data_IF_244003155661
#
_entry.id   IF_244003155661
#
_cell.length_a   1.000
_cell.length_b   1.000
_cell.length_c   1.000
_cell.angle_alpha   90.00
_cell.angle_beta   90.00
_cell.angle_gamma   90.00
#
_symmetry.space_group_name_H-M   'P 1'
#
loop_
_entity.id
_entity.type
_entity.pdbx_description
1 polymer ?
#
# COMPACT_ATOMS: atom_id res chain seq x y z
N UNK A 1 -55.03 -32.61 -40.32
CA UNK A 1 -54.72 -32.18 -38.92
C UNK A 1 -53.12 -32.37 -38.43
N UNK A 2 -52.25 -31.85 -38.69
CA UNK A 2 -50.84 -32.25 -37.85
C UNK A 2 -50.96 -31.45 -36.40
N UNK A 3 -51.02 -32.29 -35.58
CA UNK A 3 -50.31 -31.90 -34.27
C UNK A 3 -49.32 -30.50 -33.78
N UNK A 4 -49.69 -29.92 -33.33
CA UNK A 4 -48.92 -28.62 -32.96
C UNK A 4 -47.61 -29.20 -32.16
N UNK A 5 -46.32 -28.49 -32.84
CA UNK A 5 -45.12 -28.89 -31.94
C UNK A 5 -45.07 -28.94 -30.65
N UNK A 6 -44.77 -29.67 -29.62
CA UNK A 6 -43.91 -29.84 -28.56
C UNK A 6 -43.22 -28.34 -28.01
N UNK A 7 -43.54 -27.90 -27.09
CA UNK A 7 -42.58 -26.55 -26.48
C UNK A 7 -41.47 -27.26 -25.86
N UNK A 8 -40.48 -26.34 -26.16
CA UNK A 8 -39.01 -26.53 -25.16
C UNK A 8 -39.32 -26.22 -24.04
N UNK A 9 -38.63 -27.10 -23.24
CA UNK A 9 -38.73 -26.53 -21.71
C UNK A 9 -38.07 -25.29 -21.32
N UNK A 10 -38.87 -23.86 -20.95
CA UNK A 10 -38.51 -22.59 -21.02
C UNK A 10 -37.84 -22.36 -20.21
N UNK A 11 -36.48 -21.99 -20.74
CA UNK A 11 -35.49 -21.24 -19.58
C UNK A 11 -36.22 -20.24 -19.06
N UNK A 12 -36.67 -20.18 -17.65
CA UNK A 12 -37.07 -19.75 -16.79
C UNK A 12 -35.91 -18.01 -16.32
N UNK A 13 -36.84 -16.49 -16.93
CA UNK A 13 -35.69 -15.59 -17.18
C UNK A 13 -35.66 -15.18 -15.49
N UNK A 14 -35.97 -15.34 -14.52
CA UNK A 14 -36.33 -14.89 -13.27
C UNK A 14 -35.27 -15.87 -12.41
N UNK A 15 -34.33 -16.73 -13.19
CA UNK A 15 -33.48 -17.74 -12.46
C UNK A 15 -32.05 -16.99 -12.84
N UNK A 16 -31.86 -15.71 -11.65
CA UNK A 16 -30.74 -15.10 -11.56
C UNK A 16 -29.55 -16.08 -11.02
N UNK A 17 -28.46 -15.55 -11.52
CA UNK A 17 -27.10 -16.71 -11.81
C UNK A 17 -26.99 -17.68 -10.35
N UNK A 18 -26.66 -18.50 -10.23
CA UNK A 18 -26.02 -19.19 -8.85
C UNK A 18 -25.94 -18.52 -7.87
N UNK A 19 -25.48 -18.71 -6.76
CA UNK A 19 -25.42 -18.06 -5.34
C UNK A 19 -23.82 -17.69 -5.25
N UNK A 20 -23.38 -18.91 -5.93
CA UNK A 20 -22.00 -18.79 -6.20
C UNK A 20 -21.05 -18.20 -7.35
N UNK A 21 -21.70 -18.07 -8.35
CA UNK A 21 -21.29 -17.39 -9.73
C UNK A 21 -21.23 -15.92 -9.03
N UNK A 22 -22.17 -15.05 -7.99
CA UNK A 22 -22.63 -14.08 -7.18
C UNK A 22 -21.04 -14.07 -6.34
N UNK A 23 -20.70 -14.64 -5.91
CA UNK A 23 -19.51 -14.49 -5.08
C UNK A 23 -17.99 -14.48 -5.70
N UNK A 24 -18.38 -15.32 -6.63
CA UNK A 24 -16.84 -15.46 -7.46
C UNK A 24 -16.56 -14.09 -8.55
N UNK A 25 -17.87 -13.31 -8.81
CA UNK A 25 -17.82 -12.15 -9.09
C UNK A 25 -17.40 -11.31 -8.21
N UNK A 26 -17.77 -11.17 -6.91
CA UNK A 26 -17.41 -10.30 -5.83
C UNK A 26 -15.85 -10.26 -6.17
N UNK A 27 -14.93 -11.37 -6.65
CA UNK A 27 -13.58 -11.59 -5.96
C UNK A 27 -12.76 -11.14 -7.30
N UNK A 28 -13.30 -11.26 -8.56
CA UNK A 28 -13.20 -10.54 -9.93
C UNK A 28 -13.23 -8.83 -10.00
N UNK A 29 -13.88 -8.61 -8.74
CA UNK A 29 -13.61 -7.09 -8.79
C UNK A 29 -13.18 -5.91 -7.36
N UNK A 30 -12.46 -7.36 -6.52
CA UNK A 30 -11.55 -6.41 -5.35
C UNK A 30 -10.77 -5.51 -6.47
N UNK A 31 -10.41 -4.38 -6.22
CA UNK A 31 -9.53 -3.23 -6.71
C UNK A 31 -8.24 -2.67 -6.42
N UNK A 32 -8.99 -1.28 -6.16
CA UNK A 32 -7.78 -0.37 -5.95
C UNK A 32 -7.55 -1.04 -3.65
N UNK A 33 -7.93 -1.29 -3.50
CA UNK A 33 -7.66 -1.96 -1.72
C UNK A 33 -7.02 -2.91 -2.28
N UNK A 34 -6.89 -4.04 -2.92
CA UNK A 34 -5.98 -5.13 -3.33
C UNK A 34 -4.69 -4.42 -3.61
N UNK A 35 -4.59 -3.56 -4.67
CA UNK A 35 -3.23 -2.85 -5.53
C UNK A 35 -3.18 -2.22 -3.84
N UNK A 36 -3.94 -1.55 -3.00
CA UNK A 36 -3.13 -1.06 -1.87
C UNK A 36 -2.54 -2.03 -0.71
N UNK A 37 -3.19 -3.40 -0.47
CA UNK A 37 -2.85 -4.41 -0.21
C UNK A 37 -1.26 -5.18 -0.63
N UNK A 38 -1.36 -5.35 -2.52
CA UNK A 38 -0.16 -5.63 -3.10
C UNK A 38 1.07 -4.61 -2.90
N UNK A 39 0.92 -3.04 -2.53
CA UNK A 39 1.47 -1.96 -1.97
C UNK A 39 2.57 -2.33 -1.03
N UNK A 40 1.12 -2.49 0.44
CA UNK A 40 1.51 -2.57 1.35
C UNK A 40 2.90 -3.65 1.66
N UNK A 41 2.10 -4.95 1.22
CA UNK A 41 2.69 -6.54 1.49
C UNK A 41 3.56 -6.49 0.73
N UNK A 42 4.71 -5.43 1.30
CA UNK A 42 5.54 -5.48 0.04
C UNK A 42 6.80 -5.59 1.54
N UNK A 43 8.38 -5.04 1.24
CA UNK A 43 9.29 -4.93 1.64
C UNK A 43 8.85 -4.73 3.63
N UNK A 44 7.54 -3.96 4.04
CA UNK A 44 7.62 -3.58 4.98
C UNK A 44 7.14 -5.09 5.79
N UNK A 45 6.55 -6.12 5.44
CA UNK A 45 5.97 -7.22 5.78
C UNK A 45 7.23 -8.33 5.16
N UNK A 46 7.60 -8.51 4.19
CA UNK A 46 8.59 -9.19 4.18
C UNK A 46 9.96 -9.15 4.53
N UNK A 47 10.23 -7.86 4.83
CA UNK A 47 11.94 -7.53 5.66
C UNK A 47 11.39 -7.03 6.83
N UNK A 48 11.12 -5.86 7.28
CA UNK A 48 10.70 -5.27 8.27
C UNK A 48 10.58 -5.87 9.54
N UNK A 49 8.97 -6.49 9.54
CA UNK A 49 8.15 -7.26 10.33
C UNK A 49 8.80 -8.80 10.74
N UNK A 50 9.66 -9.27 9.90
CA UNK A 50 10.42 -10.68 10.41
C UNK A 50 11.76 -9.86 10.85
N UNK A 51 12.47 -8.46 10.53
CA UNK A 51 13.88 -8.21 11.28
C UNK A 51 13.32 -8.21 12.68
N UNK A 52 12.26 -7.69 12.97
CA UNK A 52 11.96 -7.27 14.27
C UNK A 52 11.27 -8.69 15.17
N UNK A 53 11.23 -9.07 14.57
CA UNK A 53 10.20 -10.96 15.32
C UNK A 53 12.38 -11.27 15.50
N UNK A 54 13.16 -11.42 14.48
CA UNK A 54 14.35 -11.86 14.63
C UNK A 54 15.44 -10.92 15.93
N UNK A 55 15.50 -9.97 15.99
CA UNK A 55 16.08 -8.89 16.69
C UNK A 55 15.20 -8.99 17.96
N UNK A 56 13.71 -8.39 18.15
CA UNK A 56 13.24 -8.16 19.51
C UNK A 56 12.40 -9.19 20.27
N UNK A 57 12.01 -10.57 19.29
CA UNK A 57 11.19 -11.24 19.30
C UNK A 57 9.64 -10.58 19.38
N UNK A 58 9.12 -10.85 20.41
CA UNK A 58 7.56 -10.45 20.31
C UNK A 58 7.52 -9.11 20.70
N UNK A 59 8.73 -8.49 21.37
CA UNK A 59 8.51 -7.56 22.21
C UNK A 59 7.84 -6.19 21.34
N UNK A 60 7.99 -6.35 19.86
CA UNK A 60 7.22 -5.01 19.01
C UNK A 60 6.16 -5.66 17.97
N UNK A 61 5.29 -6.54 18.66
CA UNK A 61 4.45 -7.01 18.12
C UNK A 61 3.12 -6.47 18.31
N UNK A 62 2.71 -5.68 19.67
CA UNK A 62 2.04 -4.75 19.48
C UNK A 62 1.43 -3.42 18.66
N UNK A 63 3.16 -3.11 17.79
CA UNK A 63 2.86 -2.39 16.82
C UNK A 63 2.04 -2.93 15.82
N UNK A 64 2.26 -3.93 15.31
CA UNK A 64 1.28 -4.03 14.22
C UNK A 64 -0.53 -3.64 14.52
N UNK A 65 -0.93 -4.12 15.17
CA UNK A 65 -2.55 -3.66 15.48
C UNK A 65 -2.74 -2.43 15.65
N UNK A 66 -1.47 -1.89 16.74
CA UNK A 66 -1.40 -0.16 17.09
C UNK A 66 -1.07 0.60 15.80
N UNK A 67 -0.27 -0.04 14.73
CA UNK A 67 -0.28 1.14 13.79
C UNK A 67 -1.16 1.08 12.76
N UNK A 68 -1.72 -0.27 12.62
CA UNK A 68 -3.47 -0.06 11.50
C UNK A 68 -4.47 0.45 12.36
N UNK A 69 -4.51 0.05 13.38
CA UNK A 69 -5.64 1.29 14.33
C UNK A 69 -5.57 2.48 14.03
N UNK A 70 -4.04 2.72 14.84
CA UNK A 70 -4.19 4.92 14.74
C UNK A 70 -3.84 5.10 13.16
N UNK A 71 -3.78 4.60 12.01
CA UNK A 71 -3.49 4.66 10.95
C UNK A 71 -4.64 4.69 9.71
N UNK A 72 -5.75 3.77 10.61
CA UNK A 72 -7.03 3.50 9.66
C UNK A 72 -7.73 4.41 8.97
N UNK A 73 -8.15 5.75 9.97
CA UNK A 73 -8.92 6.95 9.72
C UNK A 73 -8.00 7.62 8.45
N UNK A 74 -6.82 7.71 8.12
CA UNK A 74 -6.04 8.31 7.07
C UNK A 74 -5.85 7.56 6.14
N UNK A 75 -5.70 6.45 6.22
CA UNK A 75 -6.01 5.52 4.90
C UNK A 75 -8.09 5.16 3.63
N UNK A 76 -8.83 5.50 5.19
CA UNK A 76 -10.15 5.38 4.97
C UNK A 76 -11.07 6.85 4.34
N UNK A 77 -9.93 7.90 4.68
CA UNK A 77 -10.19 9.43 3.81
C UNK A 77 -9.73 9.68 2.69
N UNK A 78 -8.63 8.65 1.76
CA UNK A 78 -8.88 8.86 0.42
C UNK A 78 -10.02 8.45 -0.40
N UNK A 79 -10.48 6.96 -0.58
CA UNK A 79 -11.86 6.62 -0.84
C UNK A 79 -13.08 7.57 -0.66
N UNK A 80 -12.90 8.09 0.87
CA UNK A 80 -14.56 9.00 1.49
C UNK A 80 -14.23 10.07 0.52
N UNK A 81 -12.95 10.72 0.32
CA UNK A 81 -13.38 11.99 -0.69
C UNK A 81 -12.80 11.67 -2.02
N UNK A 82 -12.76 10.58 -2.81
CA UNK A 82 -12.79 10.72 -4.01
C UNK A 82 -14.03 10.21 -4.39
N UNK A 83 -14.59 9.73 -3.71
CA UNK A 83 -16.16 9.24 -4.14
C UNK A 83 -17.30 10.34 -3.47
N UNK A 84 -16.69 11.08 -2.40
CA UNK A 84 -17.89 12.27 -2.26
C UNK A 84 -17.78 13.50 -3.01
N UNK A 85 -16.39 13.82 -3.32
CA UNK A 85 -16.14 15.16 -4.41
C UNK A 85 -15.75 14.66 -5.47
N UNK A 86 -15.18 13.55 -6.22
CA UNK A 86 -15.04 13.09 -7.53
C UNK A 86 -13.70 13.59 -7.82
N UNK A 87 -12.95 14.22 -7.34
CA UNK A 87 -11.80 14.32 -6.65
C UNK A 87 -10.44 14.00 -5.99
N UNK A 88 -9.58 13.30 -6.35
CA UNK A 88 -8.45 13.24 -5.26
C UNK A 88 -8.31 13.87 -4.09
N UNK A 89 -7.25 13.95 -3.14
CA UNK A 89 -7.18 14.07 -1.87
C UNK A 89 -6.12 15.10 -2.22
N UNK A 90 -5.00 15.08 -3.51
CA UNK A 90 -4.21 16.00 -4.16
C UNK A 90 -4.81 17.12 -4.64
N UNK A 91 -6.43 17.14 -5.01
CA UNK A 91 -6.91 18.27 -5.04
C UNK A 91 -7.56 18.89 -4.50
N UNK A 92 -7.84 18.52 -2.83
CA UNK A 92 -8.24 18.57 -2.00
C UNK A 92 -6.63 19.80 -1.13
N UNK A 93 -5.40 19.04 -0.99
CA UNK A 93 -4.26 19.84 -0.76
C UNK A 93 -4.55 20.93 -1.85
N UNK A 94 -4.62 21.20 -2.70
CA UNK A 94 -4.74 22.63 -3.35
C UNK A 94 -5.84 24.10 -2.72
N UNK A 95 -6.71 23.13 -1.80
CA UNK A 95 -7.77 24.33 -1.38
C UNK A 95 -7.55 24.40 -0.09
N UNK A 96 -6.09 23.83 0.84
CA UNK A 96 -5.94 24.12 2.10
C UNK A 96 -5.84 25.22 2.46
N UNK A 97 -6.03 26.10 3.48
CA UNK A 97 -6.22 27.54 3.71
C UNK A 97 -4.37 27.85 4.02
N UNK A 98 -3.86 28.73 3.96
CA UNK A 98 -2.58 29.26 4.19
C UNK A 98 -1.69 29.31 3.10
N UNK A 99 -0.48 29.96 2.93
CA UNK A 99 0.28 30.46 2.15
C UNK A 99 0.09 29.38 0.92
N UNK A 100 0.06 30.28 -0.10
CA UNK A 100 -0.64 29.42 -1.41
C UNK A 100 0.33 28.12 -1.82
N UNK A 101 -0.36 27.23 -1.94
CA UNK A 101 0.07 26.05 -2.45
C UNK A 101 0.91 25.43 -1.58
N UNK A 102 0.70 25.46 -0.26
CA UNK A 102 2.33 25.10 0.82
C UNK A 102 2.01 23.20 1.22
N UNK A 103 0.58 23.41 1.44
CA UNK A 103 0.11 21.78 1.16
C UNK A 103 0.64 20.95 0.00
N UNK A 104 0.48 21.23 -1.16
CA UNK A 104 1.15 20.85 -2.38
C UNK A 104 2.76 21.12 -1.93
N UNK A 105 3.64 21.82 -1.84
CA UNK A 105 4.94 21.81 -1.73
C UNK A 105 5.33 20.85 -1.05
N UNK A 106 4.63 20.71 0.40
CA UNK A 106 5.00 19.92 1.32
C UNK A 106 4.79 18.35 0.83
N UNK A 107 3.64 17.73 0.21
CA UNK A 107 3.57 16.89 -0.34
C UNK A 107 4.35 16.33 -1.51
N UNK A 108 4.89 17.64 -2.33
CA UNK A 108 5.80 17.55 -3.51
C UNK A 108 7.10 17.05 -2.73
N UNK A 109 7.89 17.77 -1.46
CA UNK A 109 9.05 17.36 -1.30
C UNK A 109 9.23 16.28 -0.29
N UNK A 110 8.09 15.45 0.33
CA UNK A 110 7.79 14.37 0.04
C UNK A 110 7.79 13.37 -0.14
N UNK A 111 7.17 13.47 -1.29
CA UNK A 111 7.38 12.76 -2.61
C UNK A 111 8.41 12.60 -3.18
N UNK A 112 9.57 13.47 -3.64
CA UNK A 112 10.90 13.52 -4.30
C UNK A 112 11.56 12.81 -3.18
N UNK A 113 11.55 13.21 -1.59
CA UNK A 113 12.57 12.31 -1.27
C UNK A 113 11.91 10.88 -0.83
N UNK A 114 10.98 10.53 -0.84
CA UNK A 114 10.55 9.12 -0.68
C UNK A 114 10.18 8.30 -2.22
N UNK A 115 10.27 9.08 -3.32
CA UNK A 115 10.53 8.44 -4.88
C UNK A 115 11.31 8.11 -4.69
N UNK A 116 12.72 8.61 -4.43
CA UNK A 116 14.24 8.06 -4.39
C UNK A 116 14.41 6.70 -2.82
N UNK A 117 14.05 7.16 -2.31
CA UNK A 117 14.68 6.38 -0.86
C UNK A 117 13.44 4.73 -1.05
N UNK A 118 12.59 5.19 -1.23
CA UNK A 118 11.54 3.77 -1.10
C UNK A 118 11.54 3.10 -2.34
N UNK A 119 12.27 3.73 -3.31
CA UNK A 119 12.14 2.81 -5.02
C UNK A 119 13.29 2.27 -4.73
N UNK A 120 14.47 2.75 -4.25
CA UNK A 120 15.92 2.17 -3.80
C UNK A 120 15.68 0.77 -3.00
N UNK A 121 14.93 1.27 -1.78
CA UNK A 121 14.56 0.11 -1.01
C UNK A 121 13.80 -1.55 -1.37
N UNK A 122 12.86 -0.95 -2.08
CA UNK A 122 12.18 -1.80 -3.03
C UNK A 122 12.83 -2.30 -3.86
N UNK A 123 13.91 -1.77 -4.50
CA UNK A 123 13.94 -2.66 -5.79
C UNK A 123 15.51 -3.10 -5.30
N UNK A 124 16.13 -3.12 -4.07
CA UNK A 124 16.87 -3.66 -3.41
C UNK A 124 17.00 -5.33 -3.27
N UNK A 125 15.28 -4.46 -2.08
CA UNK A 125 15.36 -6.36 -1.69
C UNK A 125 14.70 -6.97 -2.75
N UNK A 126 13.86 -6.68 -4.02
CA UNK A 126 13.83 -7.14 -5.20
C UNK A 126 15.01 -7.68 -6.15
N UNK A 127 15.95 -7.10 -6.34
CA UNK A 127 17.65 -7.71 -6.73
C UNK A 127 18.44 -8.53 -5.69
N UNK A 128 18.34 -8.47 -4.43
CA UNK A 128 17.73 -9.56 -3.52
C UNK A 128 17.57 -10.65 -3.78
N UNK A 129 16.56 -10.67 -4.21
CA UNK A 129 16.03 -12.36 -4.49
C UNK A 129 16.33 -12.81 -6.00
N UNK A 130 16.48 -11.41 -6.83
CA UNK A 130 16.95 -11.89 -8.24
C UNK A 130 18.65 -12.88 -8.21
N UNK A 131 19.44 -12.21 -7.47
CA UNK A 131 21.02 -12.50 -6.71
C UNK A 131 20.62 -14.00 -5.87
N UNK A 132 19.98 -14.51 -5.52
CA UNK A 132 19.99 -15.43 -4.19
C UNK A 132 19.21 -16.78 -5.89
N UNK A 133 18.23 -16.03 -6.77
CA UNK A 133 18.01 -17.43 -7.56
C UNK A 133 19.19 -16.95 -8.93
N UNK A 134 20.05 -16.19 -9.55
CA UNK A 134 20.79 -15.60 -10.16
C UNK A 134 21.87 -15.01 -9.89
N UNK A 135 22.97 -15.47 -9.11
CA UNK A 135 23.66 -14.73 -8.72
C UNK A 135 24.81 -14.32 -9.64
N UNK A 136 24.57 -14.15 -11.39
CA UNK A 136 25.42 -14.31 -12.17
C UNK A 136 25.84 -12.58 -12.44
N UNK A 137 24.77 -11.87 -11.80
CA UNK A 137 24.81 -10.10 -11.78
C UNK A 137 24.86 -9.87 -10.15
N UNK A 138 25.56 -8.43 -9.83
CA UNK A 138 25.37 -8.08 -8.45
C UNK A 138 24.22 -7.07 -8.55
N UNK A 139 24.07 -6.64 -7.23
CA UNK A 139 22.39 -6.47 -6.61
C UNK A 139 22.38 -5.14 -7.72
N UNK A 140 23.54 -4.04 -8.01
CA UNK A 140 23.21 -3.03 -8.16
C UNK A 140 22.51 -2.91 -9.67
N UNK A 141 23.34 -4.10 -9.81
CA UNK A 141 22.91 -4.25 -12.13
C UNK A 141 21.59 -4.71 -11.82
N UNK A 142 21.30 -5.66 -11.06
CA UNK A 142 19.77 -6.64 -11.34
C UNK A 142 18.62 -5.13 -10.56
N UNK A 143 18.66 -4.64 -9.76
CA UNK A 143 18.03 -3.24 -8.79
C UNK A 143 17.92 -2.28 -10.43
N UNK A 144 18.88 -2.24 -11.73
CA UNK A 144 18.63 -1.52 -12.82
C UNK A 144 18.15 -1.94 -14.09
N UNK A 145 17.90 -3.10 -13.80
CA UNK A 145 17.45 -4.34 -14.84
C UNK A 145 16.16 -4.46 -14.53
N UNK A 146 16.01 -4.66 -12.96
CA UNK A 146 14.55 -4.80 -13.01
C UNK A 146 13.92 -3.32 -12.55
N UNK A 147 14.45 -2.11 -12.52
CA UNK A 147 13.94 -1.06 -12.57
C UNK A 147 13.23 -0.24 -14.48
N UNK A 148 14.63 -0.87 -15.29
CA UNK A 148 14.43 -0.98 -16.19
C UNK A 148 12.97 -1.71 -17.05
N UNK A 149 13.01 -2.19 -16.74
CA UNK A 149 11.96 -3.61 -17.32
C UNK A 149 10.62 -3.15 -16.37
N UNK A 150 10.61 -2.80 -15.34
CA UNK A 150 9.22 -1.93 -14.67
C UNK A 150 9.05 -0.71 -15.54
N UNK A 151 10.28 -0.02 -15.99
CA UNK A 151 10.22 1.87 -16.50
C UNK A 151 9.17 1.08 -18.34
N UNK A 152 9.90 -0.25 -18.90
CA UNK A 152 9.58 -0.34 -20.25
C UNK A 152 7.63 -1.02 -20.10
N UNK A 153 7.43 -1.75 -18.96
CA UNK A 153 5.93 -2.39 -18.55
C UNK A 153 5.39 -1.54 -18.46
N UNK A 154 5.31 -0.06 -17.49
CA UNK A 154 4.71 1.19 -17.58
C UNK A 154 4.43 2.29 -18.98
N UNK A 155 6.10 1.94 -20.25
CA UNK A 155 5.51 2.34 -21.13
C UNK A 155 4.66 1.80 -22.12
N UNK A 156 4.34 0.42 -22.02
CA UNK A 156 3.71 -0.26 -22.87
C UNK A 156 2.51 -0.50 -22.32
N UNK A 157 1.79 -0.17 -21.14
CA UNK A 157 0.38 -0.31 -20.15
C UNK A 157 0.09 -1.76 -20.63
N UNK A 158 1.13 -2.18 -20.10
CA UNK A 158 1.07 -3.91 -19.66
C UNK A 158 1.28 -4.34 -18.48
N UNK A 159 -0.09 -3.52 -17.88
CA UNK A 159 -0.59 -4.17 -16.59
C UNK A 159 -1.29 -4.83 -16.31
N UNK A 160 -2.39 -5.15 -16.92
CA UNK A 160 -3.42 -5.99 -16.32
C UNK A 160 -3.13 -7.59 -16.87
N UNK A 161 -2.19 -8.11 -17.07
CA UNK A 161 -1.49 -9.52 -16.90
C UNK A 161 -0.50 -9.51 -15.59
N UNK A 162 0.44 -8.61 -15.69
CA UNK A 162 1.23 -8.53 -14.52
C UNK A 162 0.32 -8.24 -13.47
N UNK A 163 -0.50 -8.01 -13.56
CA UNK A 163 -2.00 -7.52 -12.01
C UNK A 163 -2.09 -8.62 -11.54
N UNK A 164 -2.68 -9.34 -12.46
CA UNK A 164 -3.27 -10.85 -12.19
C UNK A 164 -2.10 -11.82 -11.35
N UNK A 165 -0.70 -11.76 -12.10
CA UNK A 165 -0.01 -12.47 -11.54
C UNK A 165 0.47 -12.31 -10.46
N UNK A 166 0.56 -11.04 -10.29
CA UNK A 166 0.85 -10.33 -8.87
C UNK A 166 -0.14 -10.83 -7.76
N UNK A 167 -1.82 -10.83 -7.97
CA UNK A 167 -2.71 -11.15 -7.36
C UNK A 167 -2.26 -12.64 -6.67
N UNK A 168 -1.58 -13.65 -7.92
CA UNK A 168 -2.28 -14.92 -7.36
C UNK A 168 -0.67 -15.04 -6.44
N UNK A 169 0.45 -14.31 -6.65
CA UNK A 169 1.67 -15.08 -6.08
C UNK A 169 1.44 -14.35 -4.66
N UNK A 170 1.18 -12.92 -4.70
CA UNK A 170 0.18 -12.37 -2.99
C UNK A 170 -0.43 -13.35 -2.56
N UNK A 171 -1.35 -14.25 -3.17
CA UNK A 171 -2.12 -15.18 -2.14
C UNK A 171 -1.56 -16.65 -1.99
N UNK A 172 -0.70 -17.02 -3.06
CA UNK A 172 0.58 -17.70 -2.90
C UNK A 172 1.02 -17.72 -1.35
N UNK A 173 1.93 -16.47 -1.36
CA UNK A 173 2.53 -15.75 -0.32
C UNK A 173 2.04 -16.05 1.08
N UNK A 174 0.24 -15.51 1.01
CA UNK A 174 -0.45 -15.29 1.87
C UNK A 174 -0.49 -16.63 2.63
N UNK A 175 -0.63 -17.73 1.52
CA UNK A 175 -1.31 -19.27 1.82
C UNK A 175 -0.13 -19.83 3.01
N UNK A 176 1.18 -19.62 2.17
CA UNK A 176 2.53 -20.10 2.38
C UNK A 176 2.42 -19.70 4.01
N UNK A 177 2.65 -18.64 4.24
CA UNK A 177 2.86 -17.51 5.29
C UNK A 177 1.53 -18.06 6.81
N UNK A 178 0.54 -18.71 6.16
CA UNK A 178 -0.52 -18.97 7.13
C UNK A 178 0.27 -20.52 7.66
N UNK A 179 0.27 -21.17 6.49
CA UNK A 179 0.98 -22.71 6.65
C UNK A 179 2.19 -22.84 7.24
N UNK A 180 3.28 -21.60 7.56
CA UNK A 180 4.43 -21.67 7.72
C UNK A 180 4.54 -21.47 9.55
N UNK A 181 3.17 -20.48 9.52
CA UNK A 181 2.68 -20.40 11.15
C UNK A 181 2.07 -21.62 11.51
N UNK A 182 1.18 -22.03 11.51
CA UNK A 182 0.62 -23.10 11.87
C UNK A 182 1.64 -24.32 12.24
N UNK A 183 2.33 -24.56 11.05
CA UNK A 183 3.68 -25.46 11.55
C UNK A 183 4.69 -25.42 12.86
N UNK A 184 4.52 -23.69 13.02
CA UNK A 184 5.21 -23.21 13.84
C UNK A 184 4.69 -22.32 14.99
N UNK A 185 4.19 -23.04 15.42
CA UNK A 185 3.02 -22.30 16.28
C UNK A 185 3.85 -20.80 17.60
N UNK A 186 3.04 -19.95 17.69
CA UNK A 186 4.02 -18.89 18.57
C UNK A 186 3.81 -19.42 19.86
N UNK A 187 5.59 -19.19 20.48
CA UNK A 187 5.65 -19.33 22.22
C UNK A 187 4.90 -18.62 22.87
N UNK A 188 5.22 -18.91 24.33
CA UNK A 188 4.32 -18.11 24.99
C UNK A 188 4.38 -16.92 25.39
N UNK A 189 5.45 -16.07 24.92
CA UNK A 189 5.27 -14.52 24.77
C UNK A 189 4.30 -13.85 24.05
N UNK A 190 3.54 -14.41 22.90
CA UNK A 190 3.16 -14.31 21.90
C UNK A 190 2.01 -12.86 22.20
N UNK A 191 0.62 -13.94 23.11
CA UNK A 191 0.22 -12.76 24.17
C UNK A 191 0.04 -11.67 24.54
N UNK A 192 1.49 -11.91 25.32
CA UNK A 192 1.88 -10.46 26.46
C UNK A 192 2.40 -9.67 25.63
N UNK A 193 3.40 -10.09 24.31
CA UNK A 193 3.86 -8.99 23.23
C UNK A 193 2.92 -8.44 22.19
N UNK A 194 1.56 -9.04 22.39
CA UNK A 194 0.47 -8.26 21.23
C UNK A 194 -0.10 -7.34 22.56
N UNK A 195 -0.39 -7.35 23.72
CA UNK A 195 -1.04 -6.89 24.54
C UNK A 195 -0.46 -6.14 25.36
N UNK A 196 0.89 -5.90 25.71
CA UNK A 196 1.86 -5.34 26.46
C UNK A 196 2.86 -4.86 25.81
N UNK A 197 3.07 -3.53 25.61
CA UNK A 197 4.33 -2.62 24.80
C UNK A 197 5.42 -2.40 25.74
N UNK A 198 6.12 -2.86 24.99
CA UNK A 198 7.47 -2.98 25.29
C UNK A 198 8.46 -2.63 24.19
N UNK A 199 9.19 -1.50 24.75
CA UNK A 199 10.22 -0.73 23.86
C UNK A 199 11.69 -1.09 24.11
N UNK A 200 12.17 -1.99 23.26
CA UNK A 200 13.87 -1.62 23.77
C UNK A 200 14.89 -0.48 23.09
N UNK A 201 15.24 -0.13 24.20
CA UNK A 201 16.28 0.66 23.65
C UNK A 201 16.67 0.75 22.18
N UNK A 202 17.47 -0.27 21.80
CA UNK A 202 17.80 -0.68 20.48
C UNK A 202 17.07 -0.30 19.62
N UNK A 203 15.75 -0.75 19.68
CA UNK A 203 14.69 -1.09 18.41
C UNK A 203 14.21 0.08 17.96
N UNK A 204 14.50 1.75 18.61
CA UNK A 204 13.64 2.56 18.52
C UNK A 204 13.80 2.91 17.28
N UNK A 205 14.51 3.41 16.12
CA UNK A 205 14.80 3.33 14.35
C UNK A 205 13.94 2.22 13.65
N UNK A 206 13.78 1.12 13.87
CA UNK A 206 13.20 -0.16 13.93
C UNK A 206 11.49 -0.08 14.16
N UNK A 207 10.95 0.26 15.05
CA UNK A 207 9.96 1.00 15.83
C UNK A 207 9.43 1.96 15.01
N UNK A 208 9.82 2.64 14.61
CA UNK A 208 9.79 4.42 13.87
C UNK A 208 9.20 3.90 12.36
N UNK A 209 10.34 3.03 12.04
CA UNK A 209 10.25 1.96 10.44
C UNK A 209 9.03 1.71 10.64
N UNK A 210 8.35 1.21 11.65
CA UNK A 210 7.38 -0.03 11.18
C UNK A 210 6.19 1.00 11.67
N UNK A 211 6.07 1.80 12.73
CA UNK A 211 5.01 2.60 12.80
C UNK A 211 5.02 3.77 11.13
N UNK A 212 5.97 3.59 10.48
CA UNK A 212 5.67 4.35 9.00
C UNK A 212 5.19 3.53 8.22
N UNK A 213 5.39 2.43 8.22
CA UNK A 213 5.39 1.32 6.88
C UNK A 213 4.34 0.46 7.52
N UNK A 214 3.26 0.53 8.74
CA UNK A 214 2.66 -0.49 8.58
C UNK A 214 1.07 0.34 8.57
N UNK A 215 0.39 -0.52 7.88
CA UNK A 215 0.49 -1.17 6.76
C UNK A 215 1.40 -0.39 6.00
N UNK A 216 1.19 0.56 4.89
CA UNK A 216 2.14 1.55 4.56
C UNK A 216 2.45 3.14 4.80
N UNK A 217 2.95 3.62 4.07
CA UNK A 217 3.14 5.31 4.56
C UNK A 217 1.44 5.31 3.96
N UNK A 218 1.33 7.11 4.89
CA UNK A 218 0.63 7.74 4.69
C UNK A 218 0.11 8.43 3.45
N UNK A 219 1.37 8.50 2.86
CA UNK A 219 1.20 9.23 1.06
C UNK A 219 0.13 8.33 0.33
N UNK A 220 0.22 7.05 0.98
CA UNK A 220 -0.30 6.34 -0.43
C UNK A 220 -1.76 6.15 -0.44
N UNK A 221 -2.39 6.92 0.83
CA UNK A 221 -3.50 7.50 0.97
C UNK A 221 -4.24 8.72 -0.56
N UNK A 222 -2.80 9.07 -0.44
CA UNK A 222 -3.36 10.05 -1.95
C UNK A 222 -3.39 8.98 -2.92
N UNK A 223 -2.44 7.99 -3.43
CA UNK A 223 -2.48 7.34 -4.77
C UNK A 223 -3.98 6.75 -4.45
N UNK A 224 -4.25 6.17 -3.05
CA UNK A 224 -5.65 5.26 -3.11
C UNK A 224 -6.63 6.67 -3.52
N UNK A 225 -6.87 7.46 -3.26
CA UNK A 225 -8.09 8.62 -3.79
C UNK A 225 -7.97 8.53 -5.14
N UNK A 226 -6.71 8.78 -5.68
CA UNK A 226 -6.46 8.30 -7.39
C UNK A 226 -7.24 7.41 -7.83
N UNK A 227 -6.44 6.32 -7.36
CA UNK A 227 -6.78 4.73 -8.02
C UNK A 227 -8.62 4.71 -7.51
N UNK A 228 -9.36 5.03 -6.73
CA UNK A 228 -10.88 5.03 -6.36
C UNK A 228 -11.35 5.98 -7.17
N UNK A 229 -10.53 6.94 -7.74
CA UNK A 229 -11.42 7.84 -8.88
C UNK A 229 -11.02 7.06 -10.32
N UNK A 230 -10.77 6.36 -10.62
CA UNK A 230 -10.52 5.47 -11.77
C UNK A 230 -11.30 4.27 -11.74
N UNK A 231 -11.51 4.37 -10.78
CA UNK A 231 -12.69 3.14 -10.17
C UNK A 231 -14.50 3.68 -9.74
N UNK A 232 -14.45 4.72 -9.99
CA UNK A 232 -15.75 5.63 -8.80
C UNK A 232 -16.99 5.08 -9.86
N UNK A 233 -16.93 5.16 -11.32
CA UNK A 233 -17.88 4.93 -11.82
C UNK A 233 -18.71 3.48 -12.45
N UNK A 234 -17.38 2.29 -12.03
CA UNK A 234 -17.58 1.51 -11.86
C UNK A 234 -18.71 1.27 -10.25
N UNK A 235 -17.78 1.51 -9.38
CA UNK A 235 -18.48 1.18 -8.58
C UNK A 235 -19.86 1.62 -8.06
N UNK A 236 -20.53 3.00 -8.60
CA UNK A 236 -21.66 3.43 -8.72
C UNK A 236 -22.60 2.78 -9.40
N UNK A 237 -22.09 1.73 -10.47
CA UNK A 237 -22.74 0.90 -11.77
C UNK A 237 -22.78 -0.27 -10.63
N UNK A 238 -22.02 -0.36 -9.57
CA UNK A 238 -22.69 -1.92 -8.88
C UNK A 238 -23.01 -1.48 -7.52
N UNK A 239 -22.61 -0.34 -7.26
CA UNK A 239 -23.83 -0.14 -5.59
C UNK A 239 -25.40 0.01 -6.24
N UNK A 240 -25.77 0.21 -7.80
CA UNK A 240 -27.18 0.11 -8.35
C UNK A 240 -27.66 -1.69 -8.17
N UNK A 241 -26.72 -2.33 -8.52
CA UNK A 241 -27.32 -3.60 -8.45
C UNK A 241 -27.56 -4.12 -7.05
N UNK A 242 -27.07 -3.72 -6.38
CA UNK A 242 -26.98 -4.26 -4.60
C UNK A 242 -28.40 -3.14 -3.76
N UNK A 243 -28.96 -2.70 -4.70
CA UNK A 243 -30.35 -1.63 -3.63
C UNK A 243 -30.81 -1.78 -2.45
N UNK A 244 -30.36 -0.22 -1.66
CA UNK A 244 -31.46 0.30 -1.15
C UNK A 244 -31.46 1.62 -1.86
N UNK A 245 -33.46 1.89 -2.12
CA UNK A 245 -33.70 3.03 -2.61
C UNK A 245 -33.38 4.24 -1.89
N UNK A 246 -32.88 5.10 -2.22
CA UNK A 246 -32.32 6.22 -2.29
C UNK A 246 -31.02 6.41 -1.51
N UNK A 247 -30.18 5.51 -1.73
CA UNK A 247 -29.07 5.92 -1.42
C UNK A 247 -27.97 6.89 -3.16
N UNK A 248 -27.26 7.83 -2.53
CA UNK A 248 -26.64 8.70 -3.37
C UNK A 248 -25.16 7.98 -4.28
N UNK A 249 -25.28 8.37 -5.33
CA UNK A 249 -24.12 7.27 -6.41
C UNK A 249 -22.88 7.53 -5.50
N UNK A 250 -22.33 9.06 -4.87
CA UNK A 250 -21.34 8.70 -3.92
C UNK A 250 -21.52 8.20 -2.86
N UNK A 251 -22.76 8.25 -1.85
CA UNK A 251 -22.29 6.65 -0.80
C UNK A 251 -22.10 5.22 -1.11
N UNK A 252 -23.08 5.01 -2.58
CA UNK A 252 -22.72 3.93 -2.98
C UNK A 252 -21.09 3.20 -3.74
N UNK A 253 -20.74 4.21 -4.05
CA UNK A 253 -18.97 4.55 -4.94
C UNK A 253 -18.44 4.30 -3.25
N UNK A 254 -18.77 5.37 -2.15
CA UNK A 254 -17.79 4.80 -0.97
C UNK A 254 -18.60 3.24 -0.07
N UNK A 255 -19.35 3.25 -0.10
CA UNK A 255 -19.30 2.00 0.69
C UNK A 255 -18.53 0.85 0.16
N UNK A 256 -18.96 0.72 -1.36
CA UNK A 256 -17.72 -0.27 -1.94
C UNK A 256 -15.99 0.30 -2.09
N UNK A 257 -15.47 1.30 -1.93
CA UNK A 257 -14.71 1.64 -1.72
C UNK A 257 -13.59 1.47 -0.07
N UNK A 258 -15.06 1.84 0.70
CA UNK A 258 -14.41 1.09 2.34
C UNK A 258 -14.85 -0.16 2.25
N UNK A 259 -15.33 -0.98 1.46
CA UNK A 259 -14.91 -2.52 1.74
C UNK A 259 -13.77 -3.18 1.26
N UNK A 260 -13.57 -2.70 -0.19
CA UNK A 260 -12.20 -2.75 -0.84
C UNK A 260 -10.65 -2.73 0.45
N UNK A 261 -11.04 -1.39 0.79
CA UNK A 261 -9.65 -0.88 1.95
C UNK A 261 -9.91 -2.08 2.85
N UNK A 262 -11.23 -2.33 3.55
CA UNK A 262 -11.12 -3.38 4.41
C UNK A 262 -10.51 -4.65 4.31
N UNK A 263 -10.64 -5.31 3.10
CA UNK A 263 -10.31 -6.96 2.78
C UNK A 263 -8.97 -6.48 2.82
N UNK A 264 -8.35 -5.19 1.88
CA UNK A 264 -6.72 -5.20 1.96
C UNK A 264 -5.82 -4.78 2.99
N UNK A 265 -6.64 -3.91 3.97
CA UNK A 265 -6.21 -3.28 5.21
C UNK A 265 -6.08 -4.53 6.35
N UNK A 266 -7.49 -5.25 6.73
CA UNK A 266 -7.43 -6.76 7.56
C UNK A 266 -6.20 -7.36 7.34
N UNK A 267 -5.73 -7.92 6.09
CA UNK A 267 -4.70 -9.14 4.83
C UNK A 267 -3.75 -8.54 5.60
N UNK A 268 -3.41 -7.22 5.43
CA UNK A 268 -2.08 -6.18 6.05
C UNK A 268 -1.71 -6.22 7.83
N UNK A 269 -2.63 -6.30 8.16
CA UNK A 269 -2.75 -6.95 9.63
C UNK A 269 -2.45 -8.09 10.26
N UNK A 270 -3.19 -8.88 9.50
CA UNK A 270 -2.70 -10.66 9.47
C UNK A 270 -1.64 -11.01 9.21
N UNK A 271 -0.69 -10.66 7.91
CA UNK A 271 0.39 -10.96 7.70
C UNK A 271 1.24 -10.25 8.27
N UNK A 272 1.36 -9.37 8.87
CA UNK A 272 1.80 -8.38 9.63
C UNK A 272 2.75 -8.98 10.72
N UNK A 273 1.30 -9.35 11.75
CA UNK A 273 1.70 -10.67 12.57
C UNK A 273 2.11 -11.50 12.60
N UNK A 274 2.10 -12.30 11.52
CA UNK A 274 2.53 -13.86 11.07
C UNK A 274 3.59 -13.59 10.82
N UNK A 275 4.45 -12.35 9.91
CA UNK A 275 5.28 -12.49 9.45
C UNK A 275 6.43 -11.83 10.83
N UNK A 276 5.96 -11.27 11.68
CA UNK A 276 6.76 -11.02 13.03
C UNK A 276 6.97 -12.19 13.54
N UNK A 277 5.72 -13.00 14.13
CA UNK A 277 5.88 -13.81 15.16
C UNK A 277 6.91 -15.20 14.07
N UNK A 278 6.89 -15.39 12.69
CA UNK A 278 7.32 -16.28 12.50
C UNK A 278 8.88 -15.45 12.53
N UNK A 279 9.32 -14.38 12.10
CA UNK A 279 10.68 -13.97 12.64
C UNK A 279 11.34 -14.06 13.64
N UNK A 280 10.20 -14.28 15.04
CA UNK A 280 10.18 -14.20 16.73
C UNK A 280 10.85 -16.09 16.55
N UNK A 281 9.97 -16.84 16.14
CA UNK A 281 10.43 -18.04 16.42
C UNK A 281 10.78 -19.08 15.34
N UNK A 282 11.31 -18.61 14.17
CA UNK A 282 12.03 -19.26 12.97
C UNK A 282 13.84 -18.22 13.18
N UNK A 283 13.71 -17.33 12.93
CA UNK A 283 15.10 -16.17 12.84
C UNK A 283 15.86 -16.28 14.01
N UNK A 284 15.17 -16.10 15.39
CA UNK A 284 15.50 -15.48 16.14
C UNK A 284 16.46 -16.91 16.95
N UNK A 285 15.96 -17.84 17.20
CA UNK A 285 16.32 -19.26 17.75
C UNK A 285 17.94 -19.75 17.06
N UNK A 286 18.25 -19.23 15.81
CA UNK A 286 18.83 -19.61 14.80
C UNK A 286 20.03 -18.29 14.71
N UNK A 287 20.16 -16.93 15.31
CA UNK A 287 20.51 -16.25 15.65
C UNK A 287 20.90 -15.38 14.52
N UNK A 288 19.58 -15.48 13.41
CA UNK A 288 19.48 -14.73 11.87
C UNK A 288 18.69 -13.59 12.30
N UNK A 289 19.70 -12.88 11.19
CA UNK A 289 18.85 -11.38 11.69
C UNK A 289 18.85 -10.65 10.38
N UNK A 290 17.79 -10.37 9.29
CA UNK A 290 18.04 -10.30 7.81
C UNK A 290 18.86 -9.00 7.59
N UNK A 291 19.68 -8.81 6.39
CA UNK A 291 20.43 -7.97 6.15
C UNK A 291 21.08 -8.28 4.99
N UNK A 292 21.86 -7.26 4.54
CA UNK A 292 22.61 -7.06 3.55
C UNK A 292 21.84 -8.10 1.86
N UNK A 293 22.80 -8.56 1.06
CA UNK A 293 22.63 -9.34 -0.35
C UNK A 293 21.95 -10.31 0.44
N UNK A 294 21.83 -11.02 1.25
CA UNK A 294 21.45 -12.46 2.19
C UNK A 294 19.88 -11.97 2.56
N UNK A 295 19.44 -11.23 2.51
CA UNK A 295 17.84 -10.88 2.73
C UNK A 295 17.51 -12.09 2.26
N UNK A 296 16.82 -12.11 1.41
CA UNK A 296 15.84 -12.78 0.48
C UNK A 296 16.32 -14.19 1.17
N UNK A 297 17.41 -14.94 1.09
CA UNK A 297 17.82 -16.29 1.51
C UNK A 297 17.19 -16.41 3.13
N UNK A 298 17.78 -15.47 3.89
CA UNK A 298 16.86 -15.29 5.70
C UNK A 298 15.74 -15.28 5.49
N UNK A 299 15.08 -14.87 4.38
CA UNK A 299 13.56 -14.45 4.86
C UNK A 299 13.38 -15.93 4.13
N UNK A 300 13.69 -17.29 2.97
CA UNK A 300 13.38 -17.96 2.55
C UNK A 300 13.23 -19.05 4.06
N UNK A 301 14.12 -18.90 5.28
CA UNK A 301 14.33 -19.43 6.04
C UNK A 301 12.78 -20.00 6.92
N UNK A 302 12.35 -18.41 6.63
CA UNK A 302 11.09 -18.40 7.48
C UNK A 302 9.99 -19.63 7.44
N UNK A 303 10.23 -20.25 6.07
CA UNK A 303 9.61 -21.15 5.29
C UNK A 303 10.13 -22.83 5.11
N UNK A 304 11.48 -22.48 4.53
CA UNK A 304 12.06 -23.58 4.26
C UNK A 304 11.97 -24.40 5.91
N UNK A 305 12.85 -23.40 6.99
CA UNK A 305 12.68 -24.51 8.51
C UNK A 305 11.41 -24.80 9.03
N UNK A 306 10.02 -24.55 8.58
CA UNK A 306 8.83 -24.69 8.92
C UNK A 306 8.40 -25.67 8.22
N UNK A 307 7.71 -25.52 6.81
CA UNK A 307 7.54 -26.22 5.51
C UNK A 307 8.29 -27.71 5.23
N UNK A 308 10.08 -27.41 5.16
CA UNK A 308 10.56 -27.89 4.57
C UNK A 308 11.23 -27.60 3.10
N UNK A 309 12.54 -27.81 2.79
CA UNK A 309 13.39 -27.24 1.67
C UNK A 309 12.43 -27.07 0.51
N UNK A 310 11.78 -27.83 0.42
CA UNK A 310 10.56 -28.24 -1.04
C UNK A 310 10.03 -26.87 -1.71
N UNK A 311 9.52 -25.90 -0.55
CA UNK A 311 8.94 -24.54 -0.66
C UNK A 311 9.91 -23.27 -1.15
N UNK A 312 11.03 -23.69 -1.17
CA UNK A 312 12.17 -22.54 -1.25
C UNK A 312 11.58 -21.81 -2.64
N UNK A 313 11.58 -22.96 -3.87
CA UNK A 313 11.33 -22.31 -5.20
C UNK A 313 9.91 -21.63 -4.99
N UNK A 314 9.00 -21.88 -4.45
CA UNK A 314 7.67 -21.74 -4.75
C UNK A 314 7.98 -19.91 -3.81
N UNK A 315 8.30 -20.04 -2.54
CA UNK A 315 8.35 -18.73 -1.93
C UNK A 315 9.96 -17.75 -2.50
N UNK A 316 10.42 -18.43 -3.21
CA UNK A 316 11.35 -17.12 -3.83
C UNK A 316 10.81 -16.64 -5.27
N UNK A 317 9.68 -17.47 -6.27
CA UNK A 317 8.52 -16.83 -6.63
C UNK A 317 7.99 -16.07 -6.21
N UNK A 318 7.28 -16.15 -5.57
CA UNK A 318 5.65 -15.27 -4.76
C UNK A 318 7.05 -14.19 -4.02
N UNK A 319 7.95 -14.35 -3.50
CA UNK A 319 8.76 -13.18 -2.81
C UNK A 319 9.49 -12.47 -3.77
N UNK A 320 9.92 -12.88 -5.10
CA UNK A 320 10.35 -12.07 -6.63
C UNK A 320 9.15 -10.93 -7.12
N UNK A 321 7.89 -11.70 -7.12
CA UNK A 321 6.41 -11.49 -7.89
C UNK A 321 5.90 -10.46 -6.76
N UNK A 322 6.20 -10.64 -5.75
CA UNK A 322 5.66 -9.31 -4.16
C UNK A 322 6.34 -8.65 -4.27
N UNK A 323 7.74 -8.47 -4.12
CA UNK A 323 8.65 -7.12 -4.22
C UNK A 323 8.60 -6.60 -5.22
N UNK A 324 8.24 -7.05 -6.87
CA UNK A 324 8.20 -6.69 -8.06
C UNK A 324 6.98 -6.01 -8.34
N UNK A 325 6.25 -6.44 -7.73
CA UNK A 325 4.53 -5.57 -7.96
C UNK A 325 4.29 -4.27 -6.79
N UNK A 326 5.48 -4.51 -5.52
CA UNK A 326 5.36 -3.14 -5.05
C UNK A 326 6.05 -2.18 -5.55
N UNK A 327 7.38 -2.47 -6.52
CA UNK A 327 8.17 -1.55 -7.03
C UNK A 327 7.51 -1.04 -8.13
N UNK A 328 6.97 -1.70 -9.06
CA UNK A 328 6.17 -1.55 -10.00
C UNK A 328 4.80 -0.33 -9.42
N UNK A 329 4.12 -0.61 -8.57
CA UNK A 329 3.27 -0.29 -7.93
C UNK A 329 3.91 1.77 -7.66
N UNK A 330 5.54 1.67 -6.55
CA UNK A 330 5.84 2.76 -6.44
C UNK A 330 6.69 3.52 -7.59
N UNK A 331 6.87 2.82 -8.33
CA UNK A 331 7.19 3.29 -9.51
C UNK A 331 6.51 4.07 -10.64
N UNK A 332 5.17 3.78 -10.40
CA UNK A 332 4.06 4.58 -11.10
C UNK A 332 3.68 5.66 -10.49
N UNK A 333 3.51 5.17 -8.70
CA UNK A 333 2.35 6.18 -7.79
C UNK A 333 3.50 7.29 -7.44
N UNK A 334 4.67 7.34 -7.30
CA UNK A 334 5.42 8.35 -6.93
C UNK A 334 5.16 9.56 -8.67
N UNK A 335 6.36 9.36 -9.79
CA UNK A 335 6.16 10.01 -10.66
C UNK A 335 4.14 10.22 -10.85
N UNK A 336 3.31 9.71 -10.70
CA UNK A 336 2.26 9.80 -10.51
C UNK A 336 2.13 11.21 -10.04
N UNK A 337 1.90 10.99 -8.92
CA UNK A 337 1.62 12.22 -7.33
C UNK A 337 2.53 13.58 -7.72
N UNK A 338 3.99 13.33 -8.49
CA UNK A 338 4.48 13.92 -8.76
C UNK A 338 4.40 15.02 -9.54
N UNK A 339 4.16 14.20 -10.51
CA UNK A 339 3.10 15.14 -12.32
C UNK A 339 2.00 15.98 -11.71
N UNK A 340 1.25 15.55 -10.88
CA UNK A 340 -0.17 16.08 -11.14
C UNK A 340 0.37 17.76 -9.90
N UNK A 341 1.04 17.38 -8.74
CA UNK A 341 1.51 18.30 -7.85
C UNK A 341 2.37 19.69 -8.53
N UNK A 342 3.45 19.01 -9.18
CA UNK A 342 3.73 20.17 -10.15
C UNK A 342 2.87 21.06 -11.30
N UNK A 343 1.76 19.84 -11.61
CA UNK A 343 1.16 20.98 -12.97
C UNK A 343 -0.16 21.60 -11.85
N UNK A 344 -0.38 21.49 -10.68
CA UNK A 344 -1.01 22.01 -9.84
C UNK A 344 -0.51 23.43 -9.38
N UNK A 345 1.13 23.34 -9.08
CA UNK A 345 1.43 24.65 -8.28
C UNK A 345 1.80 25.48 -9.62
N UNK A 346 2.11 25.02 -11.10
CA UNK A 346 2.33 26.44 -12.11
C UNK A 346 1.40 26.29 -12.24
N UNK A 347 -0.20 26.73 -11.62
CA UNK A 347 -1.04 27.30 -12.17
C UNK A 347 -1.75 26.68 -13.48
N UNK A 348 -0.87 25.55 -13.72
CA UNK A 348 -1.68 25.31 -14.79
C UNK A 348 -3.12 24.71 -13.91
N UNK A 349 -4.20 25.27 -15.09
CA UNK A 349 -5.64 24.59 -14.90
C UNK A 349 -5.76 23.20 -15.42
N UNK A 350 -5.26 22.10 -14.42
CA UNK A 350 -5.66 20.87 -14.49
C UNK A 350 -6.76 20.47 -14.07
N UNK A 351 -7.60 20.50 -15.23
CA UNK A 351 -9.54 20.37 -14.68
C UNK A 351 -9.87 21.37 -13.97
N UNK A 352 -11.16 22.25 -14.34
CA UNK A 352 -11.60 23.13 -13.64
C UNK A 352 -11.93 22.08 -12.64
N UNK A 353 -12.28 22.51 -11.25
CA UNK A 353 -13.26 21.52 -10.52
C UNK A 353 -14.29 21.25 -11.40
N UNK A 354 -14.33 19.99 -11.30
CA UNK A 354 -15.30 19.51 -12.46
C UNK A 354 -16.53 19.69 -11.14
N UNK A 355 -17.35 20.47 -11.48
CA UNK A 355 -19.01 20.35 -11.16
C UNK A 355 -19.66 19.04 -10.56
N UNK A 356 -19.96 18.78 -9.31
CA UNK A 356 -20.54 17.99 -8.88
C UNK A 356 -21.55 17.48 -9.96
N UNK A 357 -21.36 16.44 -10.38
CA UNK A 357 -21.97 15.73 -11.89
C UNK A 357 -21.83 15.94 -13.23
N UNK A 358 -20.82 16.83 -13.46
CA UNK A 358 -20.38 16.84 -14.69
C UNK A 358 -19.61 15.23 -14.95
N UNK A 359 -19.70 14.85 -16.04
CA UNK A 359 -19.11 14.11 -16.44
C UNK A 359 -17.59 13.75 -16.75
N UNK A 360 -16.66 12.89 -16.23
CA UNK A 360 -15.33 12.66 -16.39
C UNK A 360 -14.67 12.72 -17.25
N UNK A 361 -14.42 14.47 -17.69
CA UNK A 361 -13.71 14.99 -19.24
C UNK A 361 -12.73 14.03 -19.47
N UNK A 362 -11.60 13.73 -20.57
CA UNK A 362 -10.73 12.87 -21.00
C UNK A 362 -9.81 13.63 -19.89
N UNK A 363 -9.09 11.82 -19.18
CA UNK A 363 -8.35 12.03 -18.41
C UNK A 363 -7.43 13.15 -18.10
N UNK A 364 -7.24 14.01 -17.31
CA UNK A 364 -6.43 15.01 -17.00
C UNK A 364 -4.86 14.62 -17.20
N UNK A 365 -4.44 13.84 -17.20
CA UNK A 365 -3.05 12.55 -17.84
C UNK A 365 -2.27 13.26 -19.43
N UNK A 366 -3.29 13.19 -19.97
CA UNK A 366 -3.17 13.89 -21.91
C UNK A 366 -2.97 15.04 -21.96
N UNK A 367 -2.35 15.79 -20.87
CA UNK A 367 -1.32 16.91 -21.19
C UNK A 367 0.31 16.77 -21.54
N UNK A 368 0.81 17.42 -22.41
CA UNK A 368 2.13 17.12 -22.71
C UNK A 368 3.19 17.16 -21.49
N UNK A 369 2.57 18.05 -20.25
CA UNK A 369 3.18 18.75 -19.46
C UNK A 369 3.28 17.41 -18.54
N UNK A 370 2.22 17.10 -17.82
CA UNK A 370 1.90 16.19 -17.02
C UNK A 370 2.93 14.96 -17.43
N UNK A 371 3.01 14.48 -18.86
CA UNK A 371 3.60 13.26 -19.63
C UNK A 371 5.15 13.46 -19.15
N UNK A 372 5.63 14.53 -19.36
CA UNK A 372 7.11 15.00 -19.15
C UNK A 372 7.38 15.30 -17.68
N UNK A 373 6.47 15.68 -16.87
CA UNK A 373 6.92 15.89 -15.70
C UNK A 373 7.18 13.91 -15.20
N UNK A 374 6.10 13.10 -15.53
CA UNK A 374 5.97 12.08 -15.43
C UNK A 374 7.24 11.47 -15.33
N UNK A 375 7.61 11.48 -16.78
CA UNK A 375 8.28 10.37 -17.12
C UNK A 375 9.92 11.12 -16.97
N UNK A 376 10.31 12.17 -16.95
CA UNK A 376 11.40 13.18 -15.49
C UNK A 376 11.49 12.70 -14.69
N UNK A 377 10.61 12.77 -14.14
CA UNK A 377 10.53 12.19 -11.91
C UNK A 377 11.16 10.91 -12.29
N UNK A 378 9.98 9.88 -12.74
CA UNK A 378 10.60 8.53 -13.17
C UNK A 378 12.02 7.94 -13.29
N UNK A 379 12.29 8.98 -14.36
CA UNK A 379 13.85 8.19 -15.04
C UNK A 379 14.85 9.06 -13.67
N UNK A 380 14.84 10.35 -13.56
CA UNK A 380 15.42 10.57 -12.18
C UNK A 380 15.69 9.68 -11.07
N UNK A 381 14.36 9.80 -10.61
CA UNK A 381 14.11 8.93 -9.36
C UNK A 381 14.92 7.42 -9.57
N UNK A 382 14.69 6.79 -10.79
CA UNK A 382 14.97 5.79 -10.75
C UNK A 382 16.77 6.23 -10.96
N UNK A 383 17.41 6.81 -11.22
CA UNK A 383 18.91 7.26 -11.44
C UNK A 383 19.31 7.10 -9.91
N UNK A 384 18.48 7.95 -9.35
CA UNK A 384 18.93 8.83 -8.11
C UNK A 384 19.00 7.35 -7.29
N UNK A 385 17.92 6.42 -7.36
CA UNK A 385 17.77 5.09 -6.34
C UNK A 385 18.60 3.86 -6.71
N UNK A 386 19.27 3.90 -7.83
CA UNK A 386 20.05 3.10 -8.32
C UNK A 386 21.38 3.29 -7.59
N UNK A 387 21.57 5.15 -7.54
CA UNK A 387 22.96 5.32 -6.86
C UNK A 387 22.69 5.18 -5.53
N UNK A 388 21.93 5.59 -5.01
CA UNK A 388 21.54 4.89 -3.29
C UNK A 388 22.03 3.09 -3.34
N UNK A 389 21.58 2.37 -4.57
CA UNK A 389 21.96 1.40 -4.14
C UNK A 389 23.57 1.01 -3.88
N UNK A 390 24.25 1.64 -4.87
CA UNK A 390 26.15 1.55 -4.99
C UNK A 390 26.31 2.07 -3.93
N UNK A 391 25.87 3.24 -2.75
CA UNK A 391 26.56 3.81 -1.68
C UNK A 391 25.80 3.11 -0.73
N UNK A 392 24.61 2.46 -0.42
CA UNK A 392 23.84 1.33 0.26
C UNK A 392 24.05 0.08 0.11
N UNK A 393 24.71 -0.45 -0.21
CA UNK A 393 24.65 -2.05 -0.34
C UNK A 393 23.59 -2.80 0.28
N UNK A 394 23.35 -2.43 1.91
CA UNK A 394 22.30 -3.35 2.57
C UNK A 394 20.70 -2.81 1.81
N UNK A 395 20.00 -3.75 1.75
CA UNK A 395 18.68 -2.92 0.98
C UNK A 395 17.44 -3.02 2.19
N UNK A 396 17.81 -3.06 3.36
CA UNK A 396 17.16 -4.00 4.80
C UNK A 396 17.45 -2.21 5.07
N UNK A 397 18.34 -1.50 5.25
CA UNK A 397 19.10 -0.63 5.16
C UNK A 397 17.96 0.45 4.99
N UNK A 398 18.04 0.36 3.32
CA UNK A 398 17.50 1.17 2.47
C UNK A 398 15.73 1.27 2.88
N UNK A 399 15.11 0.16 2.99
CA UNK A 399 13.92 0.06 3.51
C UNK A 399 13.64 0.46 4.63
N UNK A 400 14.29 0.35 5.87
CA UNK A 400 14.26 1.38 6.98
C UNK A 400 14.47 2.40 7.11
N UNK A 401 15.31 3.31 6.20
CA UNK A 401 15.53 4.70 5.70
C UNK A 401 14.32 5.29 5.36
N UNK A 402 14.06 4.61 4.16
CA UNK A 402 12.70 4.90 3.76
C UNK A 402 11.33 4.94 4.35
N UNK A 403 11.46 3.85 5.52
CA UNK A 403 10.22 3.74 6.07
C UNK A 403 9.85 5.26 7.60
N UNK A 404 11.45 5.35 8.13
CA UNK A 404 11.44 6.38 8.85
C UNK A 404 11.58 7.32 8.32
N UNK A 405 11.42 8.00 7.10
CA UNK A 405 10.95 9.25 6.18
C UNK A 405 9.97 9.21 6.27
N UNK A 406 9.25 8.16 5.52
CA UNK A 406 7.51 8.44 5.75
C UNK A 406 6.80 8.37 7.16
N UNK A 407 7.53 7.86 8.31
CA UNK A 407 6.82 8.10 9.59
C UNK A 407 6.95 9.64 10.33
N UNK A 408 8.26 10.10 9.57
CA UNK A 408 8.52 11.78 9.85
C UNK A 408 7.19 12.46 9.34
N UNK A 409 7.55 11.99 8.05
CA UNK A 409 5.94 12.85 7.07
C UNK A 409 4.40 12.42 7.57
N UNK A 410 4.18 11.40 8.27
CA UNK A 410 2.48 10.77 8.70
C UNK A 410 2.28 11.70 9.25
N UNK A 411 2.22 12.57 10.43
CA UNK A 411 1.16 13.68 11.21
C UNK A 411 1.00 14.23 10.21
N UNK A 412 2.15 15.36 9.45
CA UNK A 412 1.42 16.45 8.29
C UNK A 412 0.64 15.78 7.41
N UNK A 413 0.58 14.61 7.11
CA UNK A 413 -0.22 14.25 5.57
C UNK A 413 -1.45 13.22 6.14
N UNK A 414 -1.35 12.82 7.35
CA UNK A 414 -2.65 12.74 8.23
C UNK A 414 -3.72 14.14 8.95
N UNK A 415 -3.04 15.37 8.96
CA UNK A 415 -3.48 16.43 8.91
C UNK A 415 -4.17 16.96 7.96
N UNK A 416 -3.28 16.57 6.86
CA UNK A 416 -3.60 17.36 5.73
C UNK A 416 -5.68 16.54 5.18
N UNK A 417 -5.43 15.18 5.09
CA UNK A 417 -6.42 13.90 4.93
C UNK A 417 -7.46 14.61 6.01
N UNK A 418 -7.63 14.93 7.36
CA UNK A 418 -8.57 14.99 8.04
C UNK A 418 -9.22 16.19 7.58
N UNK A 419 -8.43 17.10 7.31
CA UNK A 419 -8.80 18.54 6.79
C UNK A 419 -9.66 18.59 5.60
N UNK A 420 -9.17 17.94 4.69
CA UNK A 420 -9.86 17.79 3.25
C UNK A 420 -11.26 16.82 3.46
N UNK A 421 -11.55 16.38 4.17
CA UNK A 421 -12.63 15.08 4.59
C UNK A 421 -13.79 15.80 5.64
N UNK A 422 -12.57 16.73 6.69
CA UNK A 422 -13.80 17.05 7.26
C UNK A 422 -14.50 18.80 6.84
N UNK A 423 -13.60 19.53 5.72
CA UNK A 423 -13.99 20.65 5.28
C UNK A 423 -13.90 21.00 4.03
N UNK A 424 -14.20 19.90 3.19
CA UNK A 424 -14.02 20.31 1.96
C UNK A 424 -15.28 19.09 0.96
N UNK A 425 -15.95 18.70 2.44
CA UNK A 425 -16.74 17.53 1.40
C UNK A 425 -17.84 18.52 1.85
N UNK A 426 -19.10 18.67 0.73
CA UNK A 426 -20.32 19.15 0.84
C UNK A 426 -21.21 18.45 1.23
N UNK A 427 -21.33 17.17 0.93
CA UNK A 427 -21.85 16.75 1.16
C UNK A 427 -22.19 15.48 2.95
N UNK A 428 -23.12 16.59 3.62
CA UNK A 428 -22.97 15.75 4.97
C UNK A 428 -23.06 14.51 5.57
N UNK A 429 -23.69 13.53 4.78
CA UNK A 429 -23.71 12.20 5.13
C UNK A 429 -22.30 11.78 4.60
N UNK A 430 -21.46 12.20 3.86
CA UNK A 430 -20.51 11.70 3.87
C UNK A 430 -19.20 12.18 4.31
N UNK A 431 -19.75 13.05 5.33
CA UNK A 431 -18.41 13.87 6.12
C UNK A 431 -18.06 12.41 7.22
N UNK A 432 -16.79 12.42 7.61
CA UNK A 432 -16.67 11.96 8.91
C UNK A 432 -17.47 12.39 10.05
N UNK A 433 -18.18 11.09 10.48
CA UNK A 433 -19.82 11.27 11.95
C UNK A 433 -18.43 11.55 13.27
N UNK A 434 -18.97 11.96 14.13
CA UNK A 434 -18.37 12.19 15.32
C UNK A 434 -17.02 10.98 15.96
N UNK A 435 -17.35 9.68 16.20
CA UNK A 435 -16.36 8.80 16.26
C UNK A 435 -15.50 8.47 15.18
N UNK A 436 -15.42 8.74 14.14
CA UNK A 436 -14.36 9.11 13.33
C UNK A 436 -13.31 10.12 13.25
N UNK A 437 -14.07 11.65 13.28
CA UNK A 437 -13.30 12.65 13.66
C UNK A 437 -12.48 12.29 15.01
N UNK A 438 -13.16 11.91 15.93
CA UNK A 438 -12.62 11.77 18.00
C UNK A 438 -11.49 10.17 16.90
N UNK A 439 -11.27 9.00 16.26
CA UNK A 439 -11.25 8.30 16.63
C UNK A 439 -9.52 8.82 15.21
N UNK A 440 -9.42 9.90 14.54
CA UNK A 440 -8.57 10.27 13.53
C UNK A 440 -7.87 11.61 14.52
N UNK A 441 -8.36 11.97 15.22
CA UNK A 441 -7.86 13.65 16.03
C UNK A 441 -6.51 12.24 17.28
N UNK A 442 -6.91 10.62 17.95
CA UNK A 442 -6.17 9.93 18.38
C UNK A 442 -5.17 9.47 17.13
N UNK A 443 -5.21 9.40 16.22
CA UNK A 443 -4.58 9.10 15.05
C UNK A 443 -3.52 9.73 15.23
N UNK A 444 -3.69 10.93 14.96
CA UNK A 444 -2.85 12.20 14.57
C UNK A 444 -1.76 12.57 15.47
N UNK A 445 -2.72 12.82 16.86
CA UNK A 445 -1.96 12.60 18.24
C UNK A 445 -1.13 11.30 18.05
N UNK A 446 -1.25 10.50 18.10
CA UNK A 446 -0.21 8.90 18.45
C UNK A 446 0.71 8.79 17.61
N UNK A 447 0.24 9.32 16.24
CA UNK A 447 1.67 9.58 15.33
C UNK A 447 2.62 10.82 15.73
N UNK A 448 2.10 11.84 15.85
CA UNK A 448 2.70 13.04 16.09
C UNK A 448 3.22 13.08 17.14
N UNK A 449 2.97 12.28 18.62
CA UNK A 449 3.45 12.61 19.78
C UNK A 449 4.51 11.46 19.72
N UNK A 450 4.85 9.72 18.77
CA UNK A 450 5.53 9.34 18.31
C UNK A 450 6.90 9.74 17.54
N UNK A 451 6.45 10.55 16.72
CA UNK A 451 7.22 11.62 16.12
C UNK A 451 7.98 12.63 16.86
N UNK A 452 7.23 13.15 17.77
CA UNK A 452 8.22 14.54 18.57
C UNK A 452 8.81 13.73 19.81
N UNK A 453 8.45 12.05 20.30
CA UNK A 453 9.24 10.98 20.97
C UNK A 453 10.64 11.37 20.13
N UNK A 454 10.41 10.53 19.57
CA UNK A 454 11.76 10.40 18.45
C UNK A 454 12.62 11.10 18.20
N UNK A 455 12.41 12.24 18.14
CA UNK A 455 13.22 13.21 17.75
C UNK A 455 13.71 13.90 18.98
N UNK A 456 12.89 13.47 20.21
CA UNK A 456 13.68 14.29 21.57
C UNK A 456 14.41 12.87 22.19
N UNK A 457 14.36 12.09 22.11
CA UNK A 457 14.87 10.73 22.15
C UNK A 457 16.21 11.37 21.88
N UNK A 458 16.57 11.31 19.81
CA UNK A 458 17.42 11.73 19.25
C UNK A 458 18.56 12.89 19.52
N UNK A 459 18.12 13.87 20.17
CA UNK A 459 18.41 15.27 19.97
C UNK A 459 18.71 15.68 21.58
N UNK A 460 17.87 15.08 22.28
CA UNK A 460 18.02 15.06 23.98
C UNK A 460 19.11 14.43 24.42
N UNK A 461 19.94 13.78 23.46
CA UNK A 461 21.42 13.02 23.84
C UNK A 461 22.65 13.90 23.66
#
# INVERSE_FOLDING_TARGET
MPLPPEASPGTDPDRGPPSWGRRLDAIRWIGPGLVLAATAIGASHLVLAPTAGAAFGYALLWVMPFSHLIKYPAFEFGPRFAAATGTSLLDGYARVPGPRGWALAVFLLGTVVQGVTVLAGVLGVAAAVAVAVFPALPLPVWSMVLGLVIAALLASGGFDALSALCKWMLLGLTIMTVLAFVARPPGPGFLEGLLRPRIPRESVILLAALLGWMPTGIDVAVWHSMWSLERRDEWIRRGARSERAGTSDAARAFATGRLDLWIGYGLSLVLSILFLALGAEVLRPAGLIPQGADVAITMARLYTDSLGAWVLPLFMIAAFFGMFSTAYGVLDGFPRAFARTVVRLSGGRGGAASRVGAPVGPDPWVGRRTMRAYWGFLFSSLALALAETVWIPDPVVLVTVAAFVSFLLAPVLYALNHYCVTKLIDEPDLRPGPGMRAWSWLGMLGMGGAAAFFLWVQFAR
#
